data_IF_684382370318
#
_entry.id   IF_684382370318
#
_cell.length_a   1.000
_cell.length_b   1.000
_cell.length_c   1.000
_cell.angle_alpha   90.00
_cell.angle_beta   90.00
_cell.angle_gamma   90.00
#
_symmetry.space_group_name_H-M   'P 1'
#
loop_
_entity.id
_entity.type
_entity.pdbx_description
1 polymer ?
#
# COMPACT_ATOMS: atom_id res chain seq x y z
N UNK A 1 -31.93 -16.64 53.29
CA UNK A 1 -31.17 -17.35 51.71
C UNK A 1 -32.42 -17.07 50.67
N UNK A 2 -32.06 -15.98 49.72
CA UNK A 2 -33.30 -15.49 48.19
C UNK A 2 -32.19 -15.71 47.23
N UNK A 3 -32.45 -16.78 46.74
CA UNK A 3 -31.44 -16.78 45.37
C UNK A 3 -32.40 -16.34 44.32
N UNK A 4 -31.88 -14.97 43.73
CA UNK A 4 -32.58 -13.91 42.79
C UNK A 4 -32.34 -14.62 41.37
N UNK A 5 -33.07 -16.02 40.58
CA UNK A 5 -32.56 -16.26 39.44
C UNK A 5 -32.75 -15.18 38.56
N UNK A 6 -32.11 -14.43 37.71
CA UNK A 6 -32.32 -13.20 36.61
C UNK A 6 -32.34 -14.45 35.00
N UNK A 7 -33.41 -14.91 35.01
CA UNK A 7 -33.95 -15.65 33.47
C UNK A 7 -33.63 -13.96 32.39
N UNK A 8 -32.46 -13.89 31.64
CA UNK A 8 -32.85 -12.93 30.96
C UNK A 8 -33.72 -13.61 29.68
N UNK A 9 -34.74 -13.26 29.26
CA UNK A 9 -35.41 -13.47 28.11
C UNK A 9 -35.38 -13.29 26.78
N UNK A 10 -34.43 -12.90 26.21
CA UNK A 10 -33.84 -12.34 25.27
C UNK A 10 -34.07 -13.39 23.78
N UNK A 11 -35.53 -13.80 23.54
CA UNK A 11 -36.34 -14.41 22.37
C UNK A 11 -36.57 -13.02 21.40
N UNK A 12 -36.82 -12.17 21.68
CA UNK A 12 -37.56 -11.51 20.76
C UNK A 12 -36.29 -10.74 19.56
N UNK A 13 -34.85 -10.89 19.70
CA UNK A 13 -34.36 -10.26 18.49
C UNK A 13 -33.60 -11.65 17.77
N UNK A 14 -33.42 -12.62 17.95
CA UNK A 14 -32.92 -13.40 17.47
C UNK A 14 -33.87 -13.92 15.95
N UNK A 15 -35.28 -14.01 16.51
CA UNK A 15 -36.18 -13.99 15.08
C UNK A 15 -36.23 -13.47 14.07
N UNK A 16 -35.98 -11.54 14.25
CA UNK A 16 -36.11 -10.54 13.40
C UNK A 16 -34.41 -10.49 12.91
N UNK A 17 -33.28 -11.44 13.75
CA UNK A 17 -32.26 -10.92 12.80
C UNK A 17 -32.47 -12.47 11.82
N UNK A 18 -32.57 -13.24 11.96
CA UNK A 18 -32.99 -14.52 11.29
C UNK A 18 -33.92 -14.17 9.70
N UNK A 19 -35.35 -13.72 10.05
CA UNK A 19 -35.64 -13.15 8.77
C UNK A 19 -34.95 -12.29 7.56
N UNK A 20 -34.16 -11.65 8.82
CA UNK A 20 -33.60 -9.95 7.92
C UNK A 20 -32.11 -11.38 7.22
N UNK A 21 -31.59 -12.44 7.65
CA UNK A 21 -30.80 -12.44 7.35
C UNK A 21 -31.38 -13.53 5.86
N UNK A 22 -32.16 -14.69 5.54
CA UNK A 22 -33.25 -15.25 5.01
C UNK A 22 -33.58 -14.30 3.99
N UNK A 23 -33.77 -12.74 3.63
CA UNK A 23 -34.16 -12.20 2.88
C UNK A 23 -32.74 -11.74 2.08
N UNK A 24 -31.46 -11.46 2.61
CA UNK A 24 -30.67 -11.26 2.22
C UNK A 24 -30.19 -12.27 1.28
N UNK A 25 -29.89 -13.37 1.61
CA UNK A 25 -29.48 -14.63 1.07
C UNK A 25 -30.67 -14.80 0.07
N UNK A 26 -31.78 -14.79 0.09
CA UNK A 26 -33.11 -14.79 -1.29
C UNK A 26 -32.68 -13.91 -2.50
N UNK A 27 -31.90 -12.23 -1.61
CA UNK A 27 -31.86 -11.40 -2.99
C UNK A 27 -30.72 -12.16 -3.68
N UNK A 28 -29.36 -12.38 -2.56
CA UNK A 28 -27.87 -12.82 -3.07
C UNK A 28 -27.98 -13.73 -4.83
N UNK A 29 -29.24 -14.95 -4.10
CA UNK A 29 -29.00 -16.04 -4.60
C UNK A 29 -29.95 -15.86 -6.04
N UNK A 30 -31.66 -14.86 -6.06
CA UNK A 30 -31.87 -13.86 -6.90
C UNK A 30 -30.81 -13.11 -8.52
N UNK A 31 -29.75 -12.61 -7.86
CA UNK A 31 -28.67 -12.00 -8.55
C UNK A 31 -27.77 -12.78 -9.47
N UNK A 32 -27.14 -13.83 -8.64
CA UNK A 32 -26.21 -14.70 -9.65
C UNK A 32 -27.36 -15.59 -10.78
N UNK A 33 -26.81 -14.69 -11.74
CA UNK A 33 -27.50 -15.64 -13.06
C UNK A 33 -26.07 -16.40 -13.87
N UNK A 34 -26.62 -17.67 -13.36
CA UNK A 34 -24.76 -18.62 -13.81
C UNK A 34 -24.88 -18.09 -15.65
N UNK A 35 -23.61 -18.21 -15.69
CA UNK A 35 -22.78 -17.35 -16.75
C UNK A 35 -23.01 -19.17 -17.67
N UNK A 36 -23.63 -18.86 -18.51
CA UNK A 36 -23.99 -20.12 -19.75
C UNK A 36 -22.48 -20.32 -19.99
N UNK A 37 -21.41 -20.78 -19.67
CA UNK A 37 -20.42 -21.29 -20.52
C UNK A 37 -20.79 -22.02 -21.94
N UNK A 38 -21.35 -21.32 -23.12
CA UNK A 38 -21.46 -21.60 -24.54
C UNK A 38 -20.57 -22.65 -25.14
N UNK A 39 -21.71 -23.89 -25.59
CA UNK A 39 -20.64 -24.87 -26.55
C UNK A 39 -20.30 -24.37 -27.36
N UNK A 40 -18.66 -24.48 -28.18
CA UNK A 40 -18.35 -23.99 -29.05
C UNK A 40 -19.02 -25.22 -30.83
N UNK A 41 -19.83 -25.06 -31.16
CA UNK A 41 -20.57 -24.74 -32.40
C UNK A 41 -21.77 -24.42 -33.06
N UNK A 42 -21.15 -23.09 -33.71
CA UNK A 42 -22.32 -22.77 -34.93
C UNK A 42 -21.84 -21.57 -35.27
N UNK A 43 -21.16 -21.34 -37.04
CA UNK A 43 -21.31 -20.31 -37.65
C UNK A 43 -21.86 -18.92 -37.83
N UNK A 44 -20.12 -18.58 -38.03
CA UNK A 44 -20.53 -16.86 -37.71
C UNK A 44 -20.85 -16.61 -39.37
N UNK A 45 -21.83 -15.84 -39.94
CA UNK A 45 -21.91 -15.94 -41.52
C UNK A 45 -21.24 -14.17 -41.19
N UNK A 46 -19.99 -14.32 -42.48
CA UNK A 46 -19.15 -12.89 -43.03
C UNK A 46 -20.61 -12.52 -43.60
N UNK A 47 -20.24 -11.04 -42.98
CA UNK A 47 -21.26 -9.81 -43.41
C UNK A 47 -19.87 -8.49 -43.99
N UNK A 48 -19.88 -8.61 -45.11
CA UNK A 48 -18.67 -7.31 -45.45
C UNK A 48 -19.28 -6.04 -45.10
N UNK A 49 -18.46 -5.07 -44.49
CA UNK A 49 -18.89 -4.24 -44.69
C UNK A 49 -17.46 -3.40 -44.04
N UNK A 50 -16.46 -2.85 -45.15
CA UNK A 50 -16.59 -1.30 -45.64
C UNK A 50 -16.03 -0.40 -44.80
N UNK A 51 -14.81 -0.64 -43.80
CA UNK A 51 -14.42 1.16 -43.54
C UNK A 51 -12.67 0.96 -44.25
N UNK A 52 -12.84 1.09 -45.13
CA UNK A 52 -11.25 2.17 -45.73
C UNK A 52 -11.11 3.22 -44.80
N UNK A 53 -10.26 2.98 -43.99
CA UNK A 53 -9.52 4.17 -43.27
C UNK A 53 -8.56 4.60 -44.24
N UNK A 54 -8.10 5.70 -44.39
CA UNK A 54 -7.32 6.19 -45.59
C UNK A 54 -6.15 6.42 -44.59
N UNK A 55 -4.93 5.98 -44.78
CA UNK A 55 -3.61 5.66 -44.64
C UNK A 55 -2.86 6.94 -43.78
N UNK A 56 -3.66 8.12 -44.40
CA UNK A 56 -2.58 9.52 -44.81
C UNK A 56 -3.25 10.73 -43.56
N UNK A 57 -3.33 10.25 -42.15
CA UNK A 57 -3.31 11.15 -41.48
C UNK A 57 -2.89 10.60 -40.08
N UNK A 58 -1.94 9.37 -40.15
CA UNK A 58 -1.24 9.11 -38.28
C UNK A 58 0.14 9.85 -38.34
N UNK A 59 0.65 10.90 -38.59
CA UNK A 59 1.46 11.60 -38.73
C UNK A 59 1.75 12.95 -37.72
N UNK A 60 1.45 12.78 -36.37
CA UNK A 60 2.40 13.81 -35.62
C UNK A 60 1.30 13.60 -33.87
N UNK A 61 1.13 12.24 -33.43
CA UNK A 61 1.51 12.08 -32.01
C UNK A 61 3.16 12.12 -31.48
N UNK A 62 3.59 13.22 -31.58
CA UNK A 62 4.93 12.83 -31.29
C UNK A 62 5.04 12.63 -29.83
N UNK A 63 4.76 11.74 -29.68
CA UNK A 63 5.10 11.35 -28.20
C UNK A 63 6.51 11.61 -27.18
N UNK A 64 6.72 12.28 -27.05
CA UNK A 64 7.65 12.65 -25.54
C UNK A 64 8.08 11.60 -24.73
N UNK A 65 7.79 10.38 -25.53
CA UNK A 65 8.73 9.25 -24.66
C UNK A 65 9.71 9.57 -23.77
N UNK A 66 9.55 10.04 -22.53
CA UNK A 66 10.41 10.14 -21.12
C UNK A 66 10.95 9.04 -21.11
N UNK A 67 12.49 8.28 -21.36
CA UNK A 67 12.90 7.40 -21.85
C UNK A 67 13.24 6.73 -19.61
N UNK A 68 12.40 5.95 -19.95
CA UNK A 68 11.66 5.46 -18.41
C UNK A 68 12.84 4.79 -17.55
N UNK A 69 13.91 4.69 -17.99
CA UNK A 69 15.22 4.52 -17.19
C UNK A 69 15.84 5.22 -17.06
N UNK A 70 15.69 6.76 -17.96
CA UNK A 70 16.66 7.65 -17.15
C UNK A 70 15.85 8.70 -16.18
N UNK A 71 14.81 8.92 -16.21
CA UNK A 71 13.62 9.62 -15.02
C UNK A 71 13.63 8.74 -13.78
N UNK A 72 13.93 7.51 -13.75
CA UNK A 72 14.18 6.52 -12.63
C UNK A 72 15.69 6.73 -11.96
N UNK A 73 16.56 6.72 -12.85
CA UNK A 73 18.10 7.01 -11.91
C UNK A 73 18.04 8.45 -12.27
N UNK A 74 17.71 9.63 -12.49
CA UNK A 74 17.38 10.53 -12.07
C UNK A 74 16.75 10.98 -10.81
N UNK A 75 15.06 10.21 -10.59
CA UNK A 75 15.06 10.51 -9.61
C UNK A 75 15.64 9.64 -8.30
N UNK A 76 16.63 8.82 -8.01
CA UNK A 76 17.84 7.67 -7.44
C UNK A 76 18.61 8.52 -7.06
N UNK A 77 19.44 9.26 -7.88
CA UNK A 77 20.35 10.32 -7.88
C UNK A 77 19.88 11.67 -6.97
N UNK A 78 18.47 11.60 -6.99
CA UNK A 78 17.96 12.87 -6.54
C UNK A 78 18.08 12.88 -5.01
N UNK A 79 17.35 11.40 -4.51
CA UNK A 79 16.78 10.92 -3.24
C UNK A 79 18.51 10.91 -2.76
N UNK A 80 19.59 10.40 -2.97
CA UNK A 80 20.88 10.14 -3.15
C UNK A 80 21.26 11.46 -2.84
N UNK A 81 21.03 12.67 -3.33
CA UNK A 81 21.25 13.58 -2.48
C UNK A 81 20.70 14.68 -1.49
N UNK A 82 19.46 13.72 -1.71
CA UNK A 82 18.62 14.80 -0.29
C UNK A 82 19.27 13.95 0.83
N UNK A 83 19.37 12.67 0.84
CA UNK A 83 20.05 11.46 2.16
C UNK A 83 21.35 12.18 2.66
N UNK A 84 22.04 12.53 1.46
CA UNK A 84 23.71 12.72 2.08
C UNK A 84 23.56 14.59 2.66
N UNK A 85 22.82 15.56 1.79
CA UNK A 85 22.83 17.04 1.89
C UNK A 85 21.66 17.52 3.28
N UNK A 86 20.65 16.47 3.30
CA UNK A 86 20.02 17.00 4.81
C UNK A 86 19.60 15.99 5.71
N UNK A 87 20.47 14.66 5.39
CA UNK A 87 19.56 13.83 6.13
C UNK A 87 20.65 12.55 6.46
N UNK A 88 22.01 13.02 6.30
CA UNK A 88 23.35 12.37 6.80
C UNK A 88 23.44 12.45 7.71
N UNK A 89 22.76 12.81 9.24
CA UNK A 89 22.96 12.52 10.06
C UNK A 89 21.99 11.13 10.10
N UNK A 90 20.86 10.99 10.09
CA UNK A 90 20.17 9.71 10.39
C UNK A 90 20.37 8.99 9.26
N UNK A 91 21.36 8.96 8.66
CA UNK A 91 21.83 7.90 7.37
C UNK A 91 22.91 7.14 8.27
N UNK A 92 24.37 8.05 8.59
CA UNK A 92 25.03 7.65 9.24
C UNK A 92 24.46 6.94 10.95
N UNK A 93 23.31 7.30 11.38
CA UNK A 93 23.10 6.75 12.32
C UNK A 93 22.46 5.23 12.16
N UNK A 94 22.16 5.22 10.95
CA UNK A 94 21.46 3.89 10.23
C UNK A 94 19.84 3.70 10.19
N UNK A 95 19.35 4.86 10.72
CA UNK A 95 18.22 5.58 11.03
C UNK A 95 17.14 5.49 9.41
N UNK A 96 18.21 6.15 8.42
CA UNK A 96 17.74 5.77 6.86
C UNK A 96 18.50 5.54 6.20
N UNK A 97 17.80 4.49 5.34
CA UNK A 97 18.96 3.99 4.40
C UNK A 97 18.01 4.11 3.11
N UNK A 98 19.11 4.36 1.72
CA UNK A 98 18.32 4.30 0.44
C UNK A 98 19.26 3.09 -0.45
N UNK A 99 17.87 2.02 -1.09
CA UNK A 99 18.51 1.22 -1.68
C UNK A 99 18.05 0.92 -3.24
N UNK A 100 18.74 0.44 -4.33
CA UNK A 100 17.53 0.27 -5.60
C UNK A 100 18.13 -1.02 -6.07
N UNK A 101 17.09 -1.92 -6.96
CA UNK A 101 16.93 -3.06 -7.86
C UNK A 101 16.56 -2.70 -9.19
N UNK A 102 16.04 -3.43 -9.82
CA UNK A 102 15.71 -3.25 -11.17
C UNK A 102 14.80 -2.72 -11.32
N UNK A 103 13.74 -3.03 -10.54
CA UNK A 103 11.97 -2.42 -10.73
C UNK A 103 11.30 -1.34 -9.29
N UNK A 104 12.60 -1.00 -8.38
CA UNK A 104 12.25 -0.19 -6.96
C UNK A 104 13.13 0.31 -6.92
N UNK A 105 13.24 1.58 -5.99
CA UNK A 105 13.51 2.38 -4.96
C UNK A 105 12.96 2.49 -4.02
N UNK A 106 13.99 1.93 -3.35
CA UNK A 106 13.65 1.52 -1.45
C UNK A 106 13.78 2.93 -0.28
N UNK A 107 13.29 2.95 0.11
CA UNK A 107 13.85 4.05 1.56
C UNK A 107 13.23 3.55 2.44
N UNK A 108 14.23 2.87 3.04
CA UNK A 108 13.76 2.01 4.56
C UNK A 108 14.29 3.40 5.87
N UNK A 109 13.13 3.76 6.57
CA UNK A 109 12.61 4.34 7.51
C UNK A 109 13.12 3.53 9.07
N UNK A 110 13.92 3.61 9.95
CA UNK A 110 13.21 2.62 10.97
C UNK A 110 12.32 3.47 11.86
N UNK A 111 11.60 2.27 12.92
CA UNK A 111 10.41 2.95 13.22
C UNK A 111 10.83 3.74 14.28
N UNK A 112 11.49 3.73 15.37
CA UNK A 112 12.14 4.33 16.00
C UNK A 112 12.33 6.17 15.70
N UNK A 113 12.75 6.25 14.73
CA UNK A 113 12.90 7.18 13.75
C UNK A 113 11.21 8.14 13.25
N UNK A 114 10.57 7.45 12.99
CA UNK A 114 9.15 8.00 13.01
C UNK A 114 8.03 7.87 13.90
N UNK A 115 8.10 6.91 14.92
CA UNK A 115 6.97 6.85 15.89
C UNK A 115 7.83 6.47 17.38
N UNK A 116 7.20 7.13 18.36
CA UNK A 116 7.25 6.82 19.65
C UNK A 116 7.34 5.34 20.19
N UNK A 117 7.38 4.63 21.14
CA UNK A 117 7.53 3.07 21.50
C UNK A 117 5.94 2.79 21.66
N UNK A 118 5.75 2.07 20.47
CA UNK A 118 3.75 1.40 20.68
C UNK A 118 3.14 2.34 19.69
N UNK A 119 3.67 3.51 19.80
CA UNK A 119 2.89 4.22 18.95
C UNK A 119 2.57 4.16 17.68
N UNK A 120 1.68 4.90 16.58
CA UNK A 120 1.64 5.02 14.75
C UNK A 120 1.78 6.18 15.20
N UNK A 121 1.50 7.34 15.74
CA UNK A 121 1.61 8.74 15.73
C UNK A 121 3.21 9.00 15.12
N UNK A 122 3.50 9.68 13.93
CA UNK A 122 4.40 10.46 13.54
C UNK A 122 5.12 11.49 14.57
N UNK A 123 6.33 11.51 14.57
CA UNK A 123 6.81 12.12 15.93
C UNK A 123 7.09 13.50 14.79
N UNK A 124 7.84 14.52 15.69
CA UNK A 124 7.86 16.04 14.50
C UNK A 124 9.33 15.94 13.81
N UNK A 125 10.00 14.90 13.89
CA UNK A 125 11.49 14.61 12.87
C UNK A 125 10.76 13.92 11.69
N UNK A 126 10.03 12.88 11.91
CA UNK A 126 9.37 12.01 11.24
C UNK A 126 8.38 12.72 10.21
N UNK A 127 8.14 13.77 10.34
CA UNK A 127 7.39 14.78 9.67
C UNK A 127 7.62 15.67 8.90
N UNK A 128 9.44 16.31 9.68
CA UNK A 128 10.22 16.70 8.67
C UNK A 128 10.64 15.99 7.65
N UNK A 129 11.22 14.59 7.84
CA UNK A 129 11.91 14.19 6.62
C UNK A 129 10.88 13.58 5.61
N UNK A 130 9.86 13.43 5.74
CA UNK A 130 8.66 13.15 5.21
C UNK A 130 8.47 14.31 4.44
N UNK A 131 8.06 15.25 4.35
CA UNK A 131 8.21 17.05 3.74
C UNK A 131 9.33 16.85 2.89
N UNK A 132 10.27 16.74 3.05
CA UNK A 132 11.53 16.11 2.48
C UNK A 132 11.32 15.78 0.94
N UNK A 133 11.14 14.36 1.69
CA UNK A 133 10.68 13.30 0.54
C UNK A 133 9.50 13.23 -0.47
N UNK A 134 8.69 13.95 0.12
CA UNK A 134 7.67 14.02 -0.66
C UNK A 134 7.89 15.06 -1.26
N UNK A 135 8.33 16.15 -0.90
CA UNK A 135 8.92 17.53 -2.09
C UNK A 135 8.90 16.80 -3.33
N UNK A 136 10.15 15.70 -3.13
CA UNK A 136 10.72 15.44 -4.45
C UNK A 136 10.11 14.85 -5.28
N UNK A 137 9.63 13.33 -4.39
CA UNK A 137 8.42 12.19 -4.94
C UNK A 137 7.55 12.76 -6.25
N UNK A 138 6.93 14.00 -5.38
CA UNK A 138 5.77 14.83 -6.38
C UNK A 138 6.39 15.08 -7.72
N UNK A 139 7.32 15.47 -8.16
CA UNK A 139 7.86 15.69 -9.30
C UNK A 139 7.77 14.68 -10.22
N UNK A 140 8.02 13.49 -9.85
CA UNK A 140 8.01 11.63 -10.44
C UNK A 140 6.65 11.15 -10.83
N UNK A 141 5.89 11.69 -9.93
CA UNK A 141 4.59 10.40 -10.18
C UNK A 141 4.22 9.27 -10.59
N UNK A 142 5.74 8.60 -9.56
CA UNK A 142 5.54 7.09 -9.22
C UNK A 142 4.94 6.46 -8.87
N UNK A 143 4.28 5.46 -8.73
CA UNK A 143 4.07 4.86 -7.70
C UNK A 143 4.23 4.46 -6.46
N UNK A 144 4.21 4.59 -5.53
CA UNK A 144 4.49 3.93 -4.09
C UNK A 144 3.93 3.02 -3.29
N UNK A 145 4.55 2.31 -2.91
CA UNK A 145 4.04 0.95 -1.62
C UNK A 145 4.43 1.60 -0.64
N UNK A 146 3.47 1.95 0.41
CA UNK A 146 4.49 1.94 1.89
C UNK A 146 3.83 0.77 2.74
N UNK A 147 5.21 0.20 2.97
CA UNK A 147 5.13 -1.30 3.85
C UNK A 147 5.58 -1.19 5.05
N UNK A 148 4.50 -1.31 6.08
CA UNK A 148 4.87 -1.34 7.56
C UNK A 148 5.39 -3.09 8.00
N UNK A 149 6.74 -2.75 9.04
CA UNK A 149 6.76 -4.13 9.42
C UNK A 149 7.60 -4.20 10.61
N UNK A 150 7.27 -5.43 11.58
CA UNK A 150 7.51 -5.51 12.94
C UNK A 150 8.77 -6.45 12.94
N UNK A 151 9.17 -6.25 14.23
CA UNK A 151 10.24 -7.65 14.63
C UNK A 151 9.02 -8.67 14.90
N UNK A 152 10.08 -9.80 15.60
CA UNK A 152 8.83 -11.09 15.58
C UNK A 152 8.34 -11.19 17.10
N UNK A 153 8.59 -10.18 17.83
CA UNK A 153 7.91 -10.36 19.63
C UNK A 153 6.27 -9.84 18.97
N UNK A 154 5.37 -11.00 19.98
CA UNK A 154 4.07 -10.06 19.88
C UNK A 154 4.03 -8.31 20.66
N UNK A 155 3.23 -7.88 19.93
CA UNK A 155 2.51 -6.98 20.78
C UNK A 155 1.43 -7.38 21.13
N UNK A 156 0.81 -6.96 22.69
CA UNK A 156 -0.02 -7.02 23.01
C UNK A 156 -0.86 -5.87 24.13
N UNK A 157 -1.17 -4.69 23.27
CA UNK A 157 -2.00 -3.53 24.42
C UNK A 157 -3.28 -3.35 24.14
N UNK A 158 -3.90 -2.70 24.65
CA UNK A 158 -4.81 -1.76 24.55
C UNK A 158 -5.52 -1.28 22.82
N UNK A 159 -4.37 -0.91 22.61
CA UNK A 159 -4.14 -0.20 21.14
C UNK A 159 -4.42 -1.27 19.70
N UNK A 160 -3.58 -2.18 20.27
CA UNK A 160 -3.23 -3.09 18.94
C UNK A 160 -2.94 -4.84 19.67
N UNK A 161 -3.82 -5.95 19.51
CA UNK A 161 -3.88 -6.42 19.49
C UNK A 161 -2.69 -7.36 19.04
N UNK A 162 -2.28 -7.27 17.50
CA UNK A 162 -1.72 -7.72 16.96
C UNK A 162 -0.62 -6.67 16.27
N UNK A 163 0.44 -7.87 15.73
CA UNK A 163 1.75 -6.69 14.83
C UNK A 163 1.17 -6.21 13.54
N UNK A 164 0.06 -7.23 13.00
CA UNK A 164 -0.52 -6.56 11.72
C UNK A 164 -0.75 -5.62 11.97
N UNK A 165 -2.29 -5.03 13.10
CA UNK A 165 -2.22 -4.17 13.23
C UNK A 165 -1.59 -2.52 13.52
N UNK A 166 -0.47 -3.12 14.40
CA UNK A 166 0.55 -2.04 14.48
C UNK A 166 1.29 -1.74 12.96
N UNK A 167 1.94 -2.58 12.30
CA UNK A 167 2.24 -2.27 10.91
C UNK A 167 1.45 -1.80 9.92
N UNK A 168 0.13 -1.82 9.59
CA UNK A 168 -0.81 -1.40 8.86
C UNK A 168 -1.25 -0.15 9.00
N UNK A 169 -1.27 0.43 10.75
CA UNK A 169 -1.35 1.30 11.41
C UNK A 169 0.15 2.17 11.16
N UNK A 170 1.17 2.21 11.16
CA UNK A 170 1.95 2.85 10.69
C UNK A 170 2.15 2.98 9.45
N UNK A 171 2.57 2.15 8.72
CA UNK A 171 2.36 2.14 7.35
C UNK A 171 1.09 3.41 6.76
N UNK A 172 -0.09 3.34 7.15
CA UNK A 172 -1.06 4.29 7.02
C UNK A 172 -0.58 5.71 7.39
N UNK A 173 0.10 5.91 8.82
CA UNK A 173 -0.03 6.99 9.17
C UNK A 173 1.04 8.04 8.22
N UNK A 174 2.13 7.05 7.31
CA UNK A 174 3.38 7.44 6.54
C UNK A 174 1.90 7.74 5.34
N UNK A 175 1.57 7.59 4.42
CA UNK A 175 0.70 7.57 3.66
C UNK A 175 -0.10 8.35 3.79
N UNK A 176 -0.84 8.85 5.00
CA UNK A 176 -2.06 9.98 5.53
C UNK A 176 -1.23 11.48 4.89
N UNK A 177 0.16 11.45 5.82
CA UNK A 177 1.26 12.84 6.15
C UNK A 177 1.72 13.06 4.71
N UNK A 178 1.70 11.73 3.42
CA UNK A 178 2.43 11.65 2.18
C UNK A 178 1.43 12.31 1.28
N UNK A 179 -0.23 11.64 1.74
CA UNK A 179 -1.31 12.45 0.27
C UNK A 179 -1.69 13.95 1.46
N UNK A 180 -1.68 14.71 2.42
CA UNK A 180 -1.77 15.81 3.39
C UNK A 180 -0.67 16.26 2.16
N UNK A 181 0.50 16.25 1.92
CA UNK A 181 1.93 17.04 1.49
C UNK A 181 1.70 16.83 -0.03
N UNK A 182 0.34 15.99 -0.99
CA UNK A 182 0.33 16.15 -2.32
C UNK A 182 0.82 15.00 -3.14
N UNK A 183 0.72 14.01 -2.56
CA UNK A 183 1.12 12.99 -3.36
C UNK A 183 0.04 12.54 -3.80
N UNK A 184 -1.00 11.89 -4.76
CA UNK A 184 -2.16 11.58 -5.57
C UNK A 184 -2.74 10.69 -5.16
N UNK A 185 -3.61 10.34 -4.08
CA UNK A 185 -4.04 9.10 -3.62
C UNK A 185 -4.13 7.84 -4.42
N UNK A 186 -4.24 7.81 -5.82
CA UNK A 186 -4.29 6.76 -6.65
C UNK A 186 -2.97 6.14 -6.84
N UNK A 187 -1.66 6.88 -6.09
CA UNK A 187 -0.69 6.99 -6.57
C UNK A 187 0.47 6.28 -5.18
N UNK A 188 -0.32 5.82 -4.21
CA UNK A 188 0.04 5.54 -2.80
C UNK A 188 -0.66 4.71 -1.94
N UNK A 189 -0.26 3.36 -1.69
CA UNK A 189 -0.88 2.33 -1.20
C UNK A 189 -0.23 2.04 0.58
N UNK A 190 -0.85 1.86 1.75
CA UNK A 190 0.05 1.00 2.96
C UNK A 190 -0.07 -0.54 2.68
N UNK A 191 0.36 -1.12 3.40
CA UNK A 191 0.61 -2.48 3.04
C UNK A 191 1.32 -2.97 5.06
N UNK A 192 0.42 -3.49 5.60
CA UNK A 192 1.41 -3.95 6.69
C UNK A 192 1.50 -5.69 6.86
N UNK A 193 3.11 -6.05 6.60
CA UNK A 193 3.76 -7.12 6.80
C UNK A 193 3.71 -7.80 7.63
N UNK A 194 3.45 -7.20 9.37
CA UNK A 194 3.52 -7.76 10.43
C UNK A 194 5.49 -8.02 10.36
N UNK A 195 5.54 -9.32 10.86
CA UNK A 195 6.98 -9.80 11.10
C UNK A 195 7.19 -10.87 9.97
N UNK A 196 6.58 -11.05 8.98
CA UNK A 196 7.15 -11.68 7.60
C UNK A 196 7.66 -11.22 7.14
N UNK A 197 8.11 -10.49 7.08
CA UNK A 197 9.67 -10.03 5.73
C UNK A 197 10.85 -9.40 6.58
N UNK A 198 11.38 -10.23 7.69
CA UNK A 198 12.31 -9.30 8.33
C UNK A 198 13.49 -8.81 7.53
N UNK A 199 14.19 -8.28 7.50
CA UNK A 199 15.42 -8.08 6.81
C UNK A 199 16.55 -8.27 7.44
N UNK A 200 16.61 -8.65 8.71
CA UNK A 200 17.21 -9.72 9.33
C UNK A 200 16.74 -10.65 10.16
N UNK A 201 17.75 -11.81 10.53
CA UNK A 201 16.88 -12.48 11.42
C UNK A 201 16.85 -12.21 12.76
N UNK A 202 15.69 -12.16 13.49
CA UNK A 202 15.60 -11.78 14.73
C UNK A 202 16.12 -12.40 15.99
N UNK A 203 17.55 -12.18 15.57
CA UNK A 203 18.35 -12.91 17.17
C UNK A 203 18.89 -12.26 17.85
N UNK A 204 18.42 -10.93 18.40
CA UNK A 204 18.55 -10.23 18.94
C UNK A 204 17.85 -8.81 18.78
N UNK A 205 18.05 -8.15 20.20
CA UNK A 205 17.44 -6.70 19.98
C UNK A 205 18.34 -5.50 19.10
N UNK A 206 19.62 -5.91 19.01
CA UNK A 206 19.74 -4.75 17.45
C UNK A 206 19.24 -5.45 16.19
N UNK A 207 19.09 -6.93 16.00
CA UNK A 207 18.41 -7.53 14.78
C UNK A 207 16.98 -6.88 14.67
N UNK A 208 16.23 -7.04 15.86
CA UNK A 208 14.98 -6.99 16.23
C UNK A 208 14.87 -5.28 15.46
N UNK A 209 15.63 -4.29 15.69
CA UNK A 209 15.48 -2.89 16.03
C UNK A 209 15.69 -2.76 14.05
N UNK A 210 16.38 -3.17 13.52
CA UNK A 210 16.68 -3.18 12.29
C UNK A 210 15.11 -3.72 11.65
N UNK A 211 14.56 -4.58 11.96
CA UNK A 211 13.25 -5.00 11.24
C UNK A 211 12.32 -4.07 11.93
N UNK A 212 11.83 -3.49 12.80
CA UNK A 212 11.10 -2.58 12.88
C UNK A 212 11.24 -1.24 11.98
N UNK A 213 10.42 -0.87 11.25
CA UNK A 213 10.68 -0.40 9.64
C UNK A 213 9.60 0.14 9.08
N UNK A 214 9.34 1.28 8.75
CA UNK A 214 8.71 1.22 7.20
C UNK A 214 9.89 1.45 6.04
N UNK A 215 8.95 0.91 5.34
CA UNK A 215 9.97 0.74 3.88
C UNK A 215 8.83 1.96 3.15
N UNK A 216 9.32 2.86 1.96
CA UNK A 216 8.74 3.67 1.01
C UNK A 216 9.35 2.52 -0.48
N UNK A 217 8.45 2.05 -0.91
CA UNK A 217 8.86 1.25 -2.28
C UNK A 217 8.24 2.08 -3.36
N UNK A 218 9.35 2.94 -4.19
CA UNK A 218 8.86 3.48 -5.05
C UNK A 218 9.14 2.51 -6.02
N UNK A 219 8.04 2.54 -7.32
CA UNK A 219 7.84 1.72 -8.68
C UNK A 219 8.87 2.84 -9.63
N UNK A 220 10.17 1.71 -10.22
CA UNK A 220 10.87 2.45 -11.73
C UNK A 220 9.39 2.30 -12.68
N UNK A 221 8.18 2.25 -12.68
CA UNK A 221 7.79 1.54 -13.72
C UNK A 221 6.65 3.24 -13.47
N UNK A 222 6.53 3.84 -14.67
CA UNK A 222 5.80 4.72 -14.99
C UNK A 222 4.19 4.92 -14.86
N UNK A 223 3.11 5.75 -14.95
CA UNK A 223 2.05 5.76 -16.23
C UNK A 223 0.82 4.74 -14.99
N UNK A 224 1.14 3.73 -14.52
CA UNK A 224 0.71 2.93 -13.50
C UNK A 224 -0.17 3.43 -12.37
N UNK A 225 -1.36 3.31 -11.74
CA UNK A 225 -1.76 3.61 -10.53
C UNK A 225 -1.21 2.53 -9.78
N UNK A 226 -1.39 2.66 -8.70
CA UNK A 226 -0.78 1.50 -7.50
C UNK A 226 -1.61 0.18 -7.55
N UNK A 227 -2.95 0.55 -7.48
CA UNK A 227 -3.83 -0.46 -8.08
C UNK A 227 -3.39 -1.54 -8.79
N UNK A 228 -3.09 -1.10 -9.80
CA UNK A 228 -2.75 -2.01 -11.33
C UNK A 228 -1.53 -2.49 -11.22
N UNK A 229 -0.56 -1.77 -10.29
CA UNK A 229 0.72 -2.74 -10.13
C UNK A 229 0.68 -3.47 -8.95
N UNK A 230 -0.22 -3.39 -7.72
CA UNK A 230 -0.05 -4.26 -7.23
C UNK A 230 -1.10 -5.85 -7.45
N UNK A 231 -2.24 -5.48 -8.74
CA UNK A 231 -3.02 -6.48 -8.72
C UNK A 231 -3.50 -6.96 -10.00
N UNK A 232 -2.45 -6.54 -10.99
CA UNK A 232 -1.78 -7.22 -12.53
C UNK A 232 -0.99 -8.49 -12.16
#
# INVERSE_FOLDING_TARGET
MALYSISIQNSGDDEQISETLEGVFDAVQKSIKPISIGDPTTNVPQSESMFEVDPAESEKAEQVGINVPEASSQLFEQLSQLVANQLDAYESAGLISLSEDENWIDIDLRAGLLFDTGQYELTNDAVAILIAITALLKQFQYPIVVEGHTDDLPINSVKYTTNWHLSSERASSVVDEMVFRGIAPEKIAPIGFSSLKPQVRNANDFAREQNRRVTLKISKTDGKSVYELLFE
#
